data_IF_988386033462
#
_entry.id   IF_988386033462
#
_cell.length_a   1.000
_cell.length_b   1.000
_cell.length_c   1.000
_cell.angle_alpha   90.00
_cell.angle_beta   90.00
_cell.angle_gamma   90.00
#
_symmetry.space_group_name_H-M   'P 1'
#
loop_
_entity.id
_entity.type
_entity.pdbx_description
1 polymer ?
#
# COMPACT_ATOMS: atom_id res chain seq x y z
N UNK A 1 -21.94 -63.00 14.49
CA UNK A 1 -22.51 -61.85 14.43
C UNK A 1 -21.20 -60.48 14.55
N UNK A 2 -21.05 -59.79 13.36
CA UNK A 2 -20.27 -59.35 13.21
C UNK A 2 -20.29 -57.62 13.26
N UNK A 3 -19.88 -57.13 14.24
CA UNK A 3 -20.27 -55.81 14.67
C UNK A 3 -19.62 -54.94 13.73
N UNK A 4 -20.18 -53.90 12.51
CA UNK A 4 -19.88 -52.99 11.85
C UNK A 4 -19.72 -51.39 12.76
N UNK A 5 -18.04 -51.02 12.64
CA UNK A 5 -17.36 -50.39 13.18
C UNK A 5 -18.32 -49.02 12.15
N UNK A 6 -18.45 -48.20 12.29
CA UNK A 6 -19.20 -47.18 11.66
C UNK A 6 -18.64 -46.27 12.29
N UNK A 7 -17.15 -45.86 11.23
CA UNK A 7 -16.08 -45.01 11.14
C UNK A 7 -16.61 -43.48 11.18
N UNK A 8 -17.04 -42.55 11.85
CA UNK A 8 -17.81 -41.42 12.01
C UNK A 8 -16.28 -40.10 11.76
N UNK A 9 -16.09 -39.75 10.35
CA UNK A 9 -15.21 -38.68 9.89
C UNK A 9 -15.45 -37.54 10.40
N UNK A 10 -14.96 -37.02 11.73
CA UNK A 10 -15.89 -35.74 11.56
C UNK A 10 -14.80 -34.57 10.54
N UNK A 11 -15.18 -34.01 9.83
CA UNK A 11 -14.30 -33.26 8.84
C UNK A 11 -14.71 -32.00 10.01
N UNK A 12 -13.66 -31.43 10.19
CA UNK A 12 -12.56 -30.37 11.17
C UNK A 12 -12.53 -29.11 9.93
N UNK A 13 -13.92 -28.37 9.44
CA UNK A 13 -13.69 -26.78 9.06
C UNK A 13 -13.13 -26.01 9.30
N UNK A 14 -11.70 -26.25 9.71
CA UNK A 14 -10.60 -25.19 9.74
C UNK A 14 -10.63 -23.44 8.54
N UNK A 15 -11.70 -23.32 8.77
CA UNK A 15 -11.72 -21.70 8.39
C UNK A 15 -11.07 -20.66 9.19
N UNK A 16 -9.75 -20.82 8.79
CA UNK A 16 -8.52 -19.78 8.30
C UNK A 16 -9.29 -18.37 8.16
N UNK A 17 -9.31 -17.71 9.10
CA UNK A 17 -9.48 -16.27 8.59
C UNK A 17 -7.88 -15.93 8.23
N UNK A 18 -7.86 -15.74 6.84
CA UNK A 18 -6.35 -14.92 6.45
C UNK A 18 -6.34 -13.41 7.02
N UNK A 19 -5.82 -13.09 7.69
CA UNK A 19 -5.78 -12.01 7.98
C UNK A 19 -4.63 -11.54 6.93
N UNK A 20 -5.14 -10.74 6.06
CA UNK A 20 -4.31 -10.24 5.33
C UNK A 20 -2.82 -9.25 5.70
N UNK A 21 -2.19 -9.30 5.33
CA UNK A 21 -0.76 -8.53 6.16
C UNK A 21 -1.24 -7.08 5.60
N UNK A 22 -1.19 -6.28 6.76
CA UNK A 22 -1.41 -4.54 6.55
C UNK A 22 0.23 -3.85 5.59
N UNK A 23 -0.31 -3.56 4.58
CA UNK A 23 1.22 -3.30 4.19
C UNK A 23 1.37 -1.66 4.79
N UNK A 24 2.60 -2.23 5.91
CA UNK A 24 3.34 -1.45 6.56
C UNK A 24 3.67 -0.20 5.56
N UNK A 25 3.22 1.07 5.58
CA UNK A 25 3.45 2.13 4.63
C UNK A 25 4.94 2.25 4.67
N UNK A 26 5.40 2.40 3.32
CA UNK A 26 7.06 2.53 3.02
C UNK A 26 6.81 4.26 3.64
N UNK A 27 8.56 4.05 4.01
CA UNK A 27 8.62 5.10 4.65
C UNK A 27 9.79 6.05 3.32
N UNK A 28 9.37 7.00 2.75
CA UNK A 28 10.08 7.23 1.82
C UNK A 28 11.13 8.51 2.64
N UNK A 29 12.16 8.29 1.98
CA UNK A 29 13.23 9.39 3.11
C UNK A 29 13.87 10.59 1.98
N UNK A 30 13.99 11.82 1.81
CA UNK A 30 14.04 12.84 0.73
C UNK A 30 15.53 14.07 1.80
N UNK A 31 16.57 13.78 1.18
CA UNK A 31 17.58 14.57 1.92
C UNK A 31 17.47 16.10 1.36
N UNK A 32 17.47 17.13 2.10
CA UNK A 32 17.12 18.50 1.87
C UNK A 32 18.16 19.53 2.18
N UNK A 33 19.02 19.56 1.21
CA UNK A 33 20.09 20.60 0.92
C UNK A 33 20.09 21.92 0.21
N UNK A 34 20.60 22.94 0.05
CA UNK A 34 20.88 23.96 -0.13
C UNK A 34 21.45 24.49 -1.53
N UNK A 35 21.40 25.39 -1.92
CA UNK A 35 22.27 26.16 -3.06
C UNK A 35 22.39 27.46 -3.07
N UNK A 36 23.05 27.93 -1.95
CA UNK A 36 22.26 28.94 -1.49
C UNK A 36 20.76 29.56 -0.58
N UNK A 37 20.65 30.42 -1.32
CA UNK A 37 19.10 30.86 -0.94
C UNK A 37 18.19 31.17 -2.01
N UNK A 38 18.65 30.65 -3.44
CA UNK A 38 17.66 30.20 -4.87
C UNK A 38 16.91 28.59 -4.70
N UNK A 39 17.95 27.75 -4.17
CA UNK A 39 16.92 26.58 -4.32
C UNK A 39 17.09 25.58 -3.36
N UNK A 40 16.12 24.77 -2.50
CA UNK A 40 16.59 23.26 -2.08
C UNK A 40 16.79 22.61 -3.18
N UNK A 41 18.34 21.55 -2.57
CA UNK A 41 18.62 20.57 -3.65
C UNK A 41 18.10 19.42 -2.99
N UNK A 42 17.44 18.42 -3.77
CA UNK A 42 16.96 17.21 -3.53
C UNK A 42 17.10 16.59 -4.38
N UNK A 43 17.88 15.46 -4.08
CA UNK A 43 18.12 14.18 -5.22
C UNK A 43 19.30 15.19 -6.41
N UNK A 44 20.20 15.79 -5.90
CA UNK A 44 20.93 16.81 -6.61
C UNK A 44 20.22 17.31 -7.46
N UNK A 45 18.94 17.68 -7.51
CA UNK A 45 18.25 18.62 -8.74
C UNK A 45 17.60 19.70 -7.50
N UNK A 46 17.57 21.23 -8.30
CA UNK A 46 16.98 22.21 -8.01
C UNK A 46 15.37 22.37 -7.94
N UNK A 47 14.98 22.65 -6.88
CA UNK A 47 13.64 22.63 -6.38
C UNK A 47 12.66 21.55 -7.72
N UNK A 48 13.37 20.28 -7.12
CA UNK A 48 12.57 19.05 -7.73
C UNK A 48 11.08 19.70 -7.84
N UNK A 49 9.99 18.97 -8.72
CA UNK A 49 8.78 18.73 -8.36
C UNK A 49 8.37 16.98 -7.63
N UNK A 50 8.09 16.98 -6.43
CA UNK A 50 7.74 15.58 -5.84
C UNK A 50 6.55 14.91 -5.66
N UNK A 51 6.87 13.42 -6.42
CA UNK A 51 5.36 12.92 -6.37
C UNK A 51 5.30 12.34 -4.92
N UNK A 52 4.02 13.17 -4.32
CA UNK A 52 3.91 11.72 -3.06
C UNK A 52 2.21 11.30 -3.18
N UNK A 53 2.21 9.69 -2.58
CA UNK A 53 1.21 9.28 -2.57
C UNK A 53 0.42 9.25 -1.49
N UNK A 54 -1.13 9.14 -1.26
CA UNK A 54 -1.81 9.60 -0.54
C UNK A 54 -1.36 7.96 0.45
N UNK A 55 -2.14 8.10 1.86
CA UNK A 55 -1.51 7.15 2.75
C UNK A 55 -0.12 6.78 2.91
N UNK A 56 1.00 7.34 1.83
CA UNK A 56 2.17 7.27 2.82
C UNK A 56 2.50 8.09 3.66
N UNK A 57 3.87 7.41 4.16
CA UNK A 57 4.23 8.54 5.11
C UNK A 57 5.97 9.25 4.16
N UNK A 58 6.27 10.37 4.24
CA UNK A 58 7.78 10.66 3.86
C UNK A 58 8.47 11.66 4.63
N UNK A 59 9.15 11.37 4.72
CA UNK A 59 10.37 12.28 6.05
C UNK A 59 11.46 13.20 4.88
N UNK A 60 11.72 14.60 5.34
CA UNK A 60 12.34 15.08 4.49
C UNK A 60 13.59 15.81 5.54
N UNK A 61 14.62 15.06 5.33
CA UNK A 61 15.49 15.50 6.25
C UNK A 61 16.16 16.99 6.16
N UNK A 62 16.29 17.63 6.54
CA UNK A 62 16.42 19.73 6.32
C UNK A 62 17.71 19.64 6.71
N UNK A 63 19.13 19.62 6.48
CA UNK A 63 20.44 19.81 6.48
C UNK A 63 20.62 21.53 6.20
N UNK A 64 19.45 22.04 5.23
CA UNK A 64 19.67 23.00 5.21
C UNK A 64 19.41 24.62 5.76
N UNK A 65 20.38 24.90 6.66
CA UNK A 65 20.92 25.48 7.88
C UNK A 65 20.06 27.04 7.20
N UNK A 66 19.48 27.56 8.26
CA UNK A 66 18.93 29.54 7.88
C UNK A 66 17.44 29.24 6.75
N UNK A 67 17.27 28.04 6.27
CA UNK A 67 16.34 28.10 5.31
C UNK A 67 15.13 27.15 6.03
N UNK A 68 14.14 27.33 6.47
CA UNK A 68 12.90 26.36 7.21
C UNK A 68 12.12 26.53 6.25
N UNK A 69 11.98 25.09 6.35
CA UNK A 69 11.15 24.10 5.00
C UNK A 69 10.06 23.80 5.81
N UNK A 70 9.08 24.45 5.10
CA UNK A 70 7.54 24.34 4.90
C UNK A 70 6.65 23.67 4.05
N UNK A 71 5.96 22.91 4.19
CA UNK A 71 4.95 22.19 3.73
C UNK A 71 4.04 23.36 3.48
N UNK A 72 3.37 23.55 2.34
CA UNK A 72 2.50 24.93 2.13
C UNK A 72 1.46 24.63 1.13
N UNK A 73 0.30 25.24 1.36
CA UNK A 73 -0.98 25.72 0.39
C UNK A 73 -0.48 26.44 -0.78
N UNK A 74 0.19 27.33 -0.65
CA UNK A 74 0.60 28.11 -1.71
C UNK A 74 2.23 28.27 -1.71
N UNK A 75 3.03 29.41 -2.28
CA UNK A 75 4.33 29.72 -2.65
C UNK A 75 4.81 30.91 -2.61
N UNK A 76 5.57 31.33 -1.71
CA UNK A 76 5.66 32.68 -1.38
C UNK A 76 6.55 32.46 -0.27
N UNK A 77 7.66 33.38 0.23
CA UNK A 77 8.46 33.87 1.28
C UNK A 77 7.54 34.83 1.88
N UNK A 78 7.93 35.06 3.30
CA UNK A 78 7.24 36.09 4.49
C UNK A 78 6.26 36.07 5.34
N UNK A 79 5.53 35.08 4.48
CA UNK A 79 3.89 34.24 5.12
C UNK A 79 3.81 32.71 5.23
N UNK A 80 4.83 32.57 4.79
CA UNK A 80 4.21 31.09 4.08
C UNK A 80 3.99 30.07 5.69
N UNK A 81 4.53 30.21 6.79
CA UNK A 81 3.77 29.85 8.39
C UNK A 81 1.94 30.02 8.07
N UNK A 82 1.71 31.36 7.68
CA UNK A 82 0.34 31.28 7.58
C UNK A 82 -0.79 30.04 6.62
N UNK A 83 0.14 30.17 5.08
CA UNK A 83 -0.09 29.19 4.24
C UNK A 83 0.05 27.42 4.68
N UNK A 84 0.58 27.34 6.27
CA UNK A 84 1.34 26.02 6.39
C UNK A 84 -0.10 24.85 6.23
N UNK A 85 0.35 23.47 5.22
CA UNK A 85 -0.43 23.19 5.61
C UNK A 85 0.01 21.85 6.70
N UNK A 86 -0.67 21.68 7.66
CA UNK A 86 -0.43 20.99 8.78
C UNK A 86 -1.16 19.36 9.37
N UNK A 87 -1.97 19.29 8.26
CA UNK A 87 -3.02 17.92 8.33
C UNK A 87 -1.69 17.08 8.01
N UNK A 88 -1.59 15.80 9.29
CA UNK A 88 -0.17 15.39 9.21
C UNK A 88 1.27 15.59 8.46
N UNK A 89 1.42 16.58 8.90
CA UNK A 89 2.66 17.56 8.95
C UNK A 89 3.25 17.21 10.49
N UNK A 90 4.45 16.89 11.06
CA UNK A 90 5.27 17.54 12.20
C UNK A 90 6.51 18.04 12.12
N UNK A 91 6.57 18.67 12.58
CA UNK A 91 7.70 19.72 12.24
C UNK A 91 7.89 20.41 11.56
N UNK A 92 6.84 20.78 11.00
CA UNK A 92 6.72 22.28 10.01
C UNK A 92 7.76 23.31 9.77
N UNK A 93 8.42 23.59 9.14
CA UNK A 93 9.60 24.42 9.22
C UNK A 93 11.09 24.10 9.68
N UNK A 94 11.25 23.01 10.03
CA UNK A 94 11.98 22.73 9.99
C UNK A 94 13.47 23.59 9.67
N UNK A 95 14.82 23.51 10.08
CA UNK A 95 15.85 24.15 9.89
C UNK A 95 16.81 24.46 10.86
N UNK A 96 18.16 23.44 10.50
CA UNK A 96 17.96 22.10 10.51
C UNK A 96 16.71 21.20 11.05
N UNK A 97 16.63 20.10 10.67
CA UNK A 97 15.83 18.85 11.13
C UNK A 97 15.24 18.02 10.09
N UNK A 98 14.15 17.49 10.82
CA UNK A 98 13.11 16.31 9.50
C UNK A 98 11.80 17.06 9.98
N UNK A 99 11.17 16.80 8.93
CA UNK A 99 9.97 17.76 8.84
C UNK A 99 9.13 15.49 8.28
N UNK A 100 8.08 15.56 8.85
CA UNK A 100 7.67 14.54 8.67
C UNK A 100 6.18 14.88 8.39
N UNK A 101 5.74 14.13 6.43
CA UNK A 101 4.66 13.95 6.60
C UNK A 101 3.73 12.91 6.12
N UNK A 102 3.04 12.35 6.74
CA UNK A 102 1.92 11.30 6.37
C UNK A 102 0.75 11.43 5.67
N UNK A 103 0.57 11.65 4.53
CA UNK A 103 -0.16 11.92 3.68
C UNK A 103 -1.73 11.78 3.65
N UNK A 104 -2.49 12.73 4.14
CA UNK A 104 -3.55 12.23 4.63
C UNK A 104 -4.75 11.94 3.22
N UNK A 105 -5.96 11.18 3.14
CA UNK A 105 -6.52 11.00 2.27
C UNK A 105 -7.12 12.22 1.17
N UNK A 106 -7.48 13.38 2.73
CA UNK A 106 -7.68 14.11 1.72
C UNK A 106 -7.46 15.54 1.53
N UNK A 107 -5.42 14.95 1.26
CA UNK A 107 -4.81 16.01 1.04
C UNK A 107 -5.31 16.47 -0.20
N UNK A 108 -5.10 18.27 -0.56
CA UNK A 108 -4.81 18.27 -2.10
C UNK A 108 -4.24 17.83 -2.98
N UNK A 109 -4.79 17.77 -4.16
CA UNK A 109 -3.61 17.61 -5.54
C UNK A 109 -2.22 17.71 -5.61
N UNK A 110 -2.04 19.09 -4.88
CA UNK A 110 -1.09 20.02 -5.44
C UNK A 110 -0.86 20.98 -4.19
N UNK A 111 0.19 20.51 -3.32
CA UNK A 111 0.64 21.25 -1.98
C UNK A 111 2.22 21.93 -2.88
N UNK A 112 2.97 22.48 -1.74
CA UNK A 112 4.22 23.11 -2.12
C UNK A 112 5.24 22.78 -1.14
N UNK A 113 6.51 23.06 -1.46
CA UNK A 113 7.32 23.06 -0.14
C UNK A 113 8.11 24.41 -0.48
N UNK A 114 8.57 25.34 0.83
CA UNK A 114 8.86 26.41 0.49
C UNK A 114 9.93 26.81 1.80
N UNK A 115 10.80 27.40 0.81
CA UNK A 115 11.56 28.54 2.31
C UNK A 115 10.54 29.49 3.02
N UNK A 116 10.55 29.57 4.45
CA UNK A 116 10.15 30.92 4.35
C UNK A 116 10.88 32.67 4.37
N UNK A 117 11.95 32.44 3.84
CA UNK A 117 12.68 33.71 3.67
C UNK A 117 12.98 33.87 2.39
N UNK A 118 13.07 32.94 1.18
CA UNK A 118 13.66 32.73 -0.15
C UNK A 118 12.03 32.51 -1.30
N UNK A 119 11.55 33.59 -1.75
CA UNK A 119 11.08 33.34 -2.54
C UNK A 119 10.85 31.98 -3.94
N UNK A 120 12.70 32.11 -4.82
CA UNK A 120 12.63 31.35 -5.40
C UNK A 120 12.94 29.55 -4.68
N UNK A 121 12.91 29.61 -3.29
CA UNK A 121 13.66 28.63 -2.66
C UNK A 121 12.33 27.56 -2.58
N UNK A 122 12.09 26.74 -3.63
CA UNK A 122 11.08 25.46 -3.32
C UNK A 122 10.02 25.07 -4.45
N UNK A 123 9.22 24.33 -4.17
CA UNK A 123 8.48 23.17 -5.54
C UNK A 123 7.57 22.42 -5.38
N UNK A 124 7.03 21.52 -5.87
CA UNK A 124 5.66 21.47 -6.36
C UNK A 124 5.75 20.05 -5.31
N UNK A 125 4.79 19.59 -4.60
CA UNK A 125 4.09 18.28 -4.22
C UNK A 125 3.14 17.93 -4.98
N UNK A 126 3.14 16.81 -6.11
CA UNK A 126 2.14 16.32 -6.75
C UNK A 126 1.49 15.03 -5.71
N UNK A 127 0.18 15.02 -5.39
CA UNK A 127 -0.45 14.58 -4.50
C UNK A 127 -1.25 13.37 -5.64
N UNK A 128 -1.06 11.96 -5.29
CA UNK A 128 -1.20 10.84 -6.34
C UNK A 128 -2.40 10.31 -5.50
N UNK A 129 -3.51 9.54 -5.77
CA UNK A 129 -4.00 8.15 -5.01
C UNK A 129 -2.90 6.91 -5.63
N UNK A 130 -2.95 6.04 -4.32
CA UNK A 130 -2.29 4.99 -4.66
C UNK A 130 -3.23 4.11 -5.44
N UNK A 131 -2.42 3.12 -6.48
CA UNK A 131 -3.18 2.64 -7.80
C UNK A 131 -4.01 1.50 -6.64
N UNK A 132 -5.33 1.37 -7.55
CA UNK A 132 -6.41 0.26 -6.86
C UNK A 132 -5.62 -1.14 -6.16
N UNK A 133 -5.93 -1.28 -5.36
CA UNK A 133 -5.84 -2.70 -4.66
C UNK A 133 -6.51 -3.47 -5.60
N UNK A 134 -5.65 -4.55 -6.15
CA UNK A 134 -6.67 -5.68 -6.92
C UNK A 134 -6.97 -6.48 -5.54
N UNK A 135 -8.74 -6.67 -5.44
CA UNK A 135 -8.60 -8.03 -4.80
C UNK A 135 -7.73 -9.21 -4.72
N UNK A 136 -6.99 -9.58 -4.09
CA UNK A 136 -6.53 -11.22 -4.66
C UNK A 136 -7.53 -12.56 -4.20
N UNK A 137 -8.24 -11.89 -5.55
CA UNK A 137 -9.35 -13.25 -5.85
C UNK A 137 -9.01 -14.12 -6.20
N UNK A 138 -7.89 -15.01 -6.16
CA UNK A 138 -7.58 -15.85 -6.80
C UNK A 138 -6.98 -16.74 -6.60
N UNK A 139 -6.78 -16.95 -5.20
CA UNK A 139 -6.08 -18.47 -4.03
C UNK A 139 -7.86 -19.20 -4.09
N UNK A 140 -8.72 -18.57 -3.33
CA UNK A 140 -10.09 -19.34 -2.49
C UNK A 140 -10.85 -19.57 -3.95
N UNK A 141 -11.02 -18.88 -4.68
CA UNK A 141 -11.70 -19.32 -5.86
C UNK A 141 -10.79 -20.21 -6.98
N UNK A 142 -9.97 -20.15 -7.20
CA UNK A 142 -9.17 -21.51 -7.95
C UNK A 142 -9.35 -22.78 -6.98
N UNK A 143 -8.67 -22.46 -5.47
CA UNK A 143 -9.05 -23.66 -4.63
C UNK A 143 -10.67 -24.31 -4.65
N UNK A 144 -12.09 -23.58 -4.98
CA UNK A 144 -13.44 -23.65 -5.14
C UNK A 144 -13.63 -24.55 -6.73
N UNK A 145 -12.68 -24.20 -7.63
CA UNK A 145 -13.06 -25.01 -9.02
C UNK A 145 -12.26 -25.85 -8.84
N UNK A 146 -10.58 -26.21 -8.16
CA UNK A 146 -9.91 -27.44 -8.09
C UNK A 146 -10.88 -28.03 -7.28
N UNK A 147 -11.51 -28.26 -6.09
CA UNK A 147 -12.13 -28.85 -5.96
C UNK A 147 -13.28 -29.38 -6.30
N UNK A 148 -13.72 -28.74 -6.76
CA UNK A 148 -15.53 -29.34 -7.57
C UNK A 148 -15.15 -29.99 -9.15
N UNK A 149 -13.95 -29.81 -9.60
CA UNK A 149 -13.71 -30.55 -10.46
C UNK A 149 -12.73 -32.14 -10.17
N UNK A 150 -11.95 -32.01 -8.83
CA UNK A 150 -11.94 -33.43 -8.37
C UNK A 150 -13.13 -34.59 -7.88
N UNK A 151 -14.30 -33.26 -7.48
CA UNK A 151 -15.21 -34.40 -6.98
C UNK A 151 -16.06 -34.68 -8.06
N UNK A 152 -16.25 -33.95 -8.97
CA UNK A 152 -16.41 -34.61 -10.25
C UNK A 152 -15.89 -35.66 -10.74
N UNK A 153 -14.91 -35.71 -10.96
CA UNK A 153 -13.83 -36.92 -12.00
C UNK A 153 -14.09 -37.93 -10.72
N UNK A 154 -13.99 -37.81 -9.40
CA UNK A 154 -14.18 -38.62 -8.41
C UNK A 154 -15.36 -39.18 -8.67
N UNK A 155 -16.84 -39.21 -8.74
CA UNK A 155 -18.44 -39.14 -9.25
C UNK A 155 -18.04 -40.09 -10.02
N UNK A 156 -17.43 -39.22 -11.55
CA UNK A 156 -17.18 -40.16 -13.17
C UNK A 156 -16.52 -41.29 -12.78
N UNK A 157 -15.62 -41.79 -12.43
CA UNK A 157 -14.41 -42.69 -11.66
C UNK A 157 -15.26 -43.94 -11.29
N UNK A 158 -15.40 -43.23 -9.78
CA UNK A 158 -17.05 -44.35 -9.45
C UNK A 158 -18.09 -44.97 -9.97
N UNK A 159 -18.89 -44.15 -10.79
CA UNK A 159 -19.91 -44.58 -12.31
C UNK A 159 -19.09 -45.49 -12.76
N UNK A 160 -18.33 -45.43 -13.72
CA UNK A 160 -17.40 -46.12 -14.63
C UNK A 160 -16.96 -47.78 -13.91
N UNK A 161 -16.52 -47.45 -12.37
CA UNK A 161 -16.28 -48.87 -12.00
C UNK A 161 -17.37 -49.44 -11.50
N UNK A 162 -18.46 -48.72 -11.27
CA UNK A 162 -20.20 -49.82 -10.99
C UNK A 162 -20.39 -50.60 -12.14
N UNK A 163 -20.32 -49.41 -13.47
CA UNK A 163 -20.84 -50.47 -14.91
C UNK A 163 -19.50 -51.34 -15.25
N UNK A 164 -18.48 -51.46 -14.86
CA UNK A 164 -17.34 -52.39 -15.42
C UNK A 164 -17.81 -53.69 -14.36
N UNK A 165 -18.00 -53.23 -12.75
CA UNK A 165 -18.42 -54.50 -12.17
C UNK A 165 -20.02 -55.12 -12.46
N UNK A 166 -20.56 -53.89 -12.96
CA UNK A 166 -22.07 -55.22 -13.60
C UNK A 166 -21.68 -55.80 -14.60
N UNK A 167 -21.30 -55.18 -15.71
CA UNK A 167 -20.52 -56.42 -16.44
C UNK A 167 -20.00 -57.19 -16.76
N UNK A 168 -19.39 -57.31 -15.52
CA UNK A 168 -18.32 -58.67 -15.62
C UNK A 168 -19.59 -59.70 -14.63
N UNK A 169 -20.42 -59.21 -13.84
CA UNK A 169 -21.23 -59.81 -13.38
C UNK A 169 -22.45 -60.80 -14.34
N UNK A 170 -22.87 -60.23 -15.55
CA UNK A 170 -23.52 -61.02 -16.38
C UNK A 170 -22.89 -61.96 -17.09
N UNK A 171 -21.58 -62.12 -17.23
CA UNK A 171 -20.50 -62.94 -18.20
C UNK A 171 -20.39 -63.95 -17.25
N UNK A 172 -20.80 -64.41 -16.11
CA UNK A 172 -20.69 -65.86 -15.16
C UNK A 172 -22.47 -66.07 -15.10
#
# INVERSE_FOLDING_TARGET
MRKRRILIWALAMASGLAIAPWAEAATTNFDVGASGAAAYVIGAVNNPTLTLTRGQTYTFTVTAGGHPFWIATQRGSGDTESHAFSTGVTNNGASPGTVTFVVPASAPATLFYQCAFHDPMGGTLTIVSPPPSIPATGSGALALLAGLLLAAAAVLLRRRAQKIAAMRSQVQ
#
